data_IF_604334679564
#
_entry.id   IF_604334679564
#
_cell.length_a   1.000
_cell.length_b   1.000
_cell.length_c   1.000
_cell.angle_alpha   90.00
_cell.angle_beta   90.00
_cell.angle_gamma   90.00
#
_symmetry.space_group_name_H-M   'P 1'
#
loop_
_entity.id
_entity.type
_entity.pdbx_description
1 polymer ?
#
# COMPACT_ATOMS: atom_id res chain seq x y z
N UNK A 1 9.13 29.02 0.98
CA UNK A 1 8.86 27.14 0.81
C UNK A 1 8.73 26.88 1.94
N UNK A 2 7.34 26.22 2.52
CA UNK A 2 7.56 24.98 3.91
C UNK A 2 8.71 23.81 3.34
N UNK A 3 9.20 23.85 4.72
CA UNK A 3 10.34 22.86 4.26
C UNK A 3 9.73 21.14 4.97
N UNK A 4 9.33 20.39 4.29
CA UNK A 4 8.91 19.07 4.52
C UNK A 4 9.63 18.87 5.83
N UNK A 5 9.24 17.17 6.79
CA UNK A 5 10.08 17.27 7.64
C UNK A 5 11.11 15.94 7.32
N UNK A 6 11.48 15.79 5.62
CA UNK A 6 12.43 14.71 4.96
C UNK A 6 11.85 13.34 5.00
N UNK A 7 10.49 13.48 5.16
CA UNK A 7 10.06 11.53 5.72
C UNK A 7 9.96 11.23 4.00
N UNK A 8 10.15 11.82 3.00
CA UNK A 8 10.05 10.78 1.63
C UNK A 8 11.35 10.56 1.59
N UNK A 9 12.78 11.54 1.63
CA UNK A 9 13.91 11.10 1.93
C UNK A 9 14.20 9.43 2.78
N UNK A 10 13.56 10.13 3.77
CA UNK A 10 13.98 8.76 4.87
C UNK A 10 13.39 7.24 4.59
N UNK A 11 12.10 7.24 4.35
CA UNK A 11 11.28 6.49 3.13
C UNK A 11 12.17 5.80 1.81
N UNK A 12 12.52 6.60 1.16
CA UNK A 12 13.63 6.43 0.13
C UNK A 12 15.06 5.85 0.50
N UNK A 13 15.83 5.87 1.76
CA UNK A 13 16.70 5.86 2.26
C UNK A 13 16.47 4.35 2.93
N UNK A 14 15.06 3.61 3.31
CA UNK A 14 14.82 2.14 3.63
C UNK A 14 14.45 1.64 2.80
N UNK A 15 14.30 1.76 1.62
CA UNK A 15 14.49 1.26 0.60
C UNK A 15 15.57 0.97 -0.18
N UNK A 16 15.34 -0.99 -0.32
CA UNK A 16 16.87 -1.38 -0.84
C UNK A 16 17.38 -0.87 -2.27
N UNK A 17 18.79 -0.75 -2.30
CA UNK A 17 19.51 0.06 -3.85
C UNK A 17 18.79 -1.07 -5.17
N UNK A 18 18.67 -2.53 -4.80
CA UNK A 18 18.13 -3.04 -5.75
C UNK A 18 16.52 -3.45 -6.05
N UNK A 19 15.72 -2.68 -5.37
CA UNK A 19 14.25 -2.08 -5.07
C UNK A 19 14.08 -0.74 -5.06
N UNK A 20 14.20 0.18 -5.17
CA UNK A 20 14.59 1.65 -5.45
C UNK A 20 12.94 2.08 -5.18
N UNK A 21 12.97 2.73 -4.64
CA UNK A 21 11.57 3.82 -4.43
C UNK A 21 11.16 4.23 -5.57
N UNK A 22 10.27 4.23 -6.44
CA UNK A 22 9.76 4.67 -7.68
C UNK A 22 9.80 6.03 -7.54
N UNK A 23 10.35 7.39 -8.55
CA UNK A 23 10.14 8.66 -8.36
C UNK A 23 8.96 9.20 -8.37
N UNK A 24 7.74 8.46 -8.38
CA UNK A 24 6.60 8.88 -8.70
C UNK A 24 5.81 8.73 -7.37
N UNK A 25 6.50 7.59 -6.62
CA UNK A 25 5.82 7.70 -5.26
C UNK A 25 6.97 8.53 -4.42
N UNK A 26 8.11 8.96 -4.69
CA UNK A 26 9.02 9.74 -3.56
C UNK A 26 8.37 10.94 -3.64
N UNK A 27 7.55 11.41 -4.96
CA UNK A 27 6.77 12.68 -5.18
C UNK A 27 5.75 13.11 -4.22
N UNK A 28 4.98 11.93 -4.11
CA UNK A 28 3.74 12.18 -3.72
C UNK A 28 4.36 11.87 -2.06
N UNK A 29 5.20 11.37 -1.76
CA UNK A 29 5.51 11.16 -0.13
C UNK A 29 6.38 12.24 0.29
N UNK A 30 6.90 13.57 -0.47
CA UNK A 30 7.17 14.89 -0.58
C UNK A 30 6.13 15.53 -0.25
N UNK A 31 5.21 15.72 -1.70
CA UNK A 31 4.13 16.14 -0.94
C UNK A 31 3.18 16.06 -0.11
N UNK A 32 3.36 14.93 0.24
CA UNK A 32 2.37 14.57 1.76
C UNK A 32 3.31 15.18 2.89
N UNK A 33 4.79 15.22 2.96
CA UNK A 33 5.07 15.82 3.90
C UNK A 33 5.36 17.53 3.85
N UNK A 34 5.38 17.78 2.66
CA UNK A 34 5.65 19.36 2.51
C UNK A 34 4.02 20.08 3.11
N UNK A 35 2.93 19.37 2.64
CA UNK A 35 1.59 19.60 2.54
C UNK A 35 0.99 19.64 4.12
N UNK A 36 1.96 18.73 5.42
CA UNK A 36 1.72 18.60 6.25
C UNK A 36 0.63 17.56 6.88
N UNK A 37 0.90 16.29 6.56
CA UNK A 37 0.06 15.19 6.14
C UNK A 37 1.13 14.10 6.76
N UNK A 38 1.97 14.31 7.12
CA UNK A 38 3.35 13.46 7.68
C UNK A 38 3.20 13.96 9.42
N UNK A 39 2.95 12.55 10.18
CA UNK A 39 2.21 13.38 11.80
C UNK A 39 2.64 11.55 12.51
N UNK A 40 2.80 11.79 14.13
CA UNK A 40 2.76 10.76 14.72
C UNK A 40 2.03 9.45 14.34
N UNK A 41 2.85 8.27 14.33
CA UNK A 41 1.93 7.29 14.17
C UNK A 41 2.71 6.17 15.50
N UNK A 42 1.74 4.48 15.67
CA UNK A 42 1.98 3.82 16.44
C UNK A 42 3.46 3.52 16.70
N UNK A 43 4.42 4.09 16.00
CA UNK A 43 5.48 3.04 15.48
C UNK A 43 6.78 3.85 14.59
N UNK A 44 6.16 5.31 15.00
CA UNK A 44 7.08 6.30 14.08
C UNK A 44 6.06 7.28 13.17
N UNK A 45 6.96 7.98 12.77
CA UNK A 45 6.25 8.72 11.59
C UNK A 45 5.65 8.11 10.88
N UNK A 46 4.24 8.39 10.27
CA UNK A 46 3.26 8.09 9.24
C UNK A 46 2.95 9.28 8.05
N UNK A 47 2.78 8.87 6.57
CA UNK A 47 1.92 9.59 6.21
C UNK A 47 0.64 9.34 6.10
N UNK A 48 -0.39 10.16 6.26
CA UNK A 48 -1.74 9.92 6.31
C UNK A 48 -2.33 10.89 4.50
N UNK A 49 -3.54 10.43 4.29
CA UNK A 49 -4.06 10.86 2.92
C UNK A 49 -5.22 12.29 3.83
N UNK A 50 -5.00 12.64 4.44
CA UNK A 50 -5.56 13.80 5.58
C UNK A 50 -4.37 14.30 6.69
N UNK A 51 -4.67 15.99 6.56
CA UNK A 51 -3.69 16.38 7.85
C UNK A 51 -3.13 16.03 8.96
N UNK A 52 -5.03 14.98 9.29
CA UNK A 52 -4.97 14.49 10.90
C UNK A 52 -5.90 12.95 10.84
N UNK A 53 -6.08 12.54 11.49
CA UNK A 53 -7.46 11.63 11.78
C UNK A 53 -8.56 12.13 12.46
N UNK A 54 -9.62 12.02 11.24
CA UNK A 54 -10.96 12.72 11.05
C UNK A 54 -11.90 11.32 11.19
N UNK A 55 -12.63 11.30 11.64
CA UNK A 55 -14.33 10.37 11.35
C UNK A 55 -14.66 10.39 9.79
N UNK A 56 -14.89 9.58 9.62
CA UNK A 56 -14.85 9.13 7.85
C UNK A 56 -13.63 9.05 7.35
N UNK A 57 -12.26 8.97 7.87
CA UNK A 57 -11.22 9.06 7.22
C UNK A 57 -10.64 7.56 6.80
N UNK A 58 -9.93 7.48 5.61
CA UNK A 58 -9.38 5.89 5.35
C UNK A 58 -8.14 5.90 6.41
N UNK A 59 -7.82 4.91 6.98
CA UNK A 59 -7.09 4.34 8.16
C UNK A 59 -5.90 3.97 7.32
N UNK A 60 -5.90 4.01 5.85
CA UNK A 60 -3.86 3.76 4.92
C UNK A 60 -3.00 4.78 5.64
N UNK A 61 -1.88 4.18 6.11
CA UNK A 61 -0.98 4.97 6.14
C UNK A 61 0.29 4.23 5.31
N UNK A 62 1.06 5.12 5.27
CA UNK A 62 2.37 5.16 4.47
C UNK A 62 3.53 5.07 5.70
N UNK A 63 4.13 4.42 5.39
CA UNK A 63 5.30 4.29 6.99
C UNK A 63 6.74 4.29 6.07
N UNK A 64 7.96 4.12 7.33
CA UNK A 64 9.37 3.71 6.98
C UNK A 64 9.54 2.57 6.94
N UNK A 65 9.83 1.92 5.72
CA UNK A 65 9.75 0.39 5.54
C UNK A 65 10.90 -0.20 6.99
N UNK A 66 10.58 -1.22 7.45
CA UNK A 66 11.31 -1.86 8.33
C UNK A 66 11.89 -3.23 7.62
N UNK A 67 13.07 -3.47 7.32
CA UNK A 67 13.48 -4.79 7.08
C UNK A 67 12.67 -6.12 7.69
N UNK A 68 12.70 -5.61 8.97
CA UNK A 68 12.05 -7.24 10.01
C UNK A 68 10.47 -7.58 9.63
N UNK A 69 9.76 -6.47 9.19
CA UNK A 69 8.56 -6.81 8.44
C UNK A 69 8.65 -7.93 7.22
N UNK A 70 9.79 -6.92 5.93
CA UNK A 70 9.99 -8.29 5.29
C UNK A 70 10.33 -9.47 5.47
N UNK A 71 11.63 -9.52 6.51
CA UNK A 71 11.78 -11.32 6.71
C UNK A 71 10.73 -11.93 7.40
N UNK A 72 9.45 -11.21 8.24
CA UNK A 72 8.85 -12.01 8.66
C UNK A 72 7.66 -12.43 7.76
N UNK A 73 7.88 -12.04 6.65
CA UNK A 73 6.96 -12.54 5.23
C UNK A 73 7.53 -13.71 4.37
N UNK A 74 9.09 -13.31 4.08
CA UNK A 74 9.78 -13.86 3.97
C UNK A 74 10.03 -15.23 3.99
N UNK A 75 10.31 -15.35 5.82
CA UNK A 75 10.90 -16.17 6.44
C UNK A 75 12.49 -16.31 6.00
N UNK A 76 13.07 -15.47 5.58
CA UNK A 76 14.52 -15.67 4.82
C UNK A 76 15.46 -14.73 5.42
N UNK A 77 16.15 -15.22 5.80
CA UNK A 77 17.72 -14.20 6.20
C UNK A 77 18.44 -13.57 4.71
N UNK A 78 18.15 -14.49 3.91
CA UNK A 78 18.85 -13.94 2.20
C UNK A 78 18.71 -12.78 2.06
N UNK A 79 19.73 -12.08 1.94
CA UNK A 79 19.46 -10.29 1.67
C UNK A 79 18.85 -10.59 -0.02
N UNK A 80 19.51 -11.13 -0.93
CA UNK A 80 18.66 -11.09 -2.33
C UNK A 80 17.41 -11.33 -2.21
N UNK A 81 16.28 -12.11 -1.25
CA UNK A 81 15.35 -12.53 -1.67
C UNK A 81 14.53 -11.20 -0.31
N UNK A 82 15.38 -10.25 0.93
CA UNK A 82 14.71 -9.41 1.54
C UNK A 82 14.50 -8.21 0.97
N UNK A 83 15.87 -8.14 0.17
CA UNK A 83 15.93 -6.70 -0.74
C UNK A 83 14.87 -6.58 -2.34
N UNK A 84 14.28 -7.84 -2.10
CA UNK A 84 13.02 -8.33 -3.45
C UNK A 84 11.85 -7.10 -2.78
N UNK A 85 11.40 -7.58 -1.29
CA UNK A 85 10.07 -6.96 -0.86
C UNK A 85 10.11 -5.78 0.08
N UNK A 86 9.54 -4.52 -0.33
CA UNK A 86 9.37 -3.57 0.33
C UNK A 86 7.94 -3.49 0.97
N UNK A 87 7.79 -3.61 2.43
CA UNK A 87 6.54 -3.55 3.05
C UNK A 87 6.46 -1.89 3.77
N UNK A 88 5.78 -1.05 3.11
CA UNK A 88 5.70 0.38 3.66
C UNK A 88 4.39 0.99 3.62
N UNK A 89 3.26 0.45 3.31
CA UNK A 89 1.80 0.76 3.34
C UNK A 89 1.17 0.07 4.65
N UNK A 90 0.70 0.30 5.26
CA UNK A 90 -0.36 -0.34 6.32
C UNK A 90 -1.91 -0.25 5.96
N UNK A 91 -2.39 -1.20 5.23
CA UNK A 91 -3.74 -1.05 4.58
C UNK A 91 -4.80 -1.01 5.32
N UNK A 92 -5.22 -1.43 6.64
CA UNK A 92 -5.86 -1.49 7.90
C UNK A 92 -5.11 -1.93 9.02
N UNK A 93 -6.31 -1.88 10.16
CA UNK A 93 -6.02 -2.06 11.79
C UNK A 93 -5.36 -3.51 11.56
N UNK A 94 -5.73 -4.46 11.00
CA UNK A 94 -4.99 -5.92 11.11
C UNK A 94 -3.85 -6.32 11.02
N UNK A 95 -3.18 -5.57 10.33
CA UNK A 95 -1.37 -5.81 10.46
C UNK A 95 -1.48 -6.18 8.95
N UNK A 96 -2.39 -5.92 8.15
CA UNK A 96 -2.30 -5.78 6.85
C UNK A 96 -1.64 -4.99 6.31
N UNK A 97 -0.44 -5.40 5.05
CA UNK A 97 0.48 -4.68 4.35
C UNK A 97 0.54 -4.35 2.52
N UNK A 98 0.68 -3.66 2.15
CA UNK A 98 1.20 -3.56 0.92
C UNK A 98 2.23 -2.70 0.92
N UNK A 99 2.77 -3.21 -0.43
CA UNK A 99 4.44 -2.99 -0.48
C UNK A 99 4.86 -2.89 -2.32
N UNK A 100 6.07 -2.91 -2.63
CA UNK A 100 6.68 -3.16 -3.76
C UNK A 100 7.03 -4.81 -4.07
N UNK A 101 6.87 -5.11 -4.91
CA UNK A 101 8.10 -6.56 -4.80
C UNK A 101 8.93 -6.60 -6.33
N UNK A 102 10.06 -6.73 -6.40
CA UNK A 102 10.71 -7.18 -7.30
C UNK A 102 10.76 -8.30 -8.14
N UNK A 103 10.02 -8.28 -9.21
CA UNK A 103 9.79 -9.88 -9.95
C UNK A 103 10.83 -10.02 -10.64
N UNK A 104 11.22 -11.71 -10.69
CA UNK A 104 12.13 -11.96 -11.80
C UNK A 104 12.40 -11.71 -13.25
N UNK A 105 11.75 -10.82 -13.15
CA UNK A 105 12.15 -9.99 -14.36
C UNK A 105 12.77 -8.23 -14.13
N UNK A 106 12.72 -7.75 -12.93
CA UNK A 106 12.99 -6.88 -12.63
C UNK A 106 12.20 -5.84 -12.99
N UNK A 107 10.85 -6.17 -12.78
CA UNK A 107 9.96 -5.07 -12.93
C UNK A 107 9.25 -5.16 -11.07
N UNK A 108 8.76 -3.93 -10.72
CA UNK A 108 8.34 -3.55 -9.55
C UNK A 108 6.43 -3.96 -9.74
N UNK A 109 6.36 -4.49 -8.86
CA UNK A 109 4.78 -4.84 -8.81
C UNK A 109 4.26 -4.27 -7.32
N UNK A 110 3.09 -4.12 -7.69
CA UNK A 110 2.31 -3.20 -6.27
C UNK A 110 1.99 -4.97 -5.67
N UNK A 111 2.01 -5.34 -4.27
CA UNK A 111 1.37 -6.44 -3.99
C UNK A 111 0.89 -6.14 -2.57
N UNK A 112 -0.03 -6.87 -1.85
CA UNK A 112 -0.43 -7.07 -0.71
C UNK A 112 0.08 -8.37 0.04
N UNK A 113 0.43 -8.07 1.60
CA UNK A 113 0.11 -9.48 2.06
C UNK A 113 -0.45 -9.07 3.64
N UNK A 114 -2.05 -10.02 3.55
CA UNK A 114 -2.84 -9.63 4.61
C UNK A 114 -2.12 -10.31 5.76
N UNK A 115 -3.33 -10.01 6.91
CA UNK A 115 -2.98 -10.99 8.12
C UNK A 115 -3.38 -12.27 7.47
N UNK A 116 -3.08 -13.11 8.73
CA UNK A 116 -3.31 -14.42 8.76
C UNK A 116 -5.04 -14.64 8.87
N UNK A 117 -5.38 -13.42 9.85
CA UNK A 117 -7.05 -13.52 10.29
C UNK A 117 -7.41 -12.70 9.39
N UNK A 118 -9.32 -13.09 9.34
CA UNK A 118 -9.56 -12.02 8.33
C UNK A 118 -9.53 -12.38 6.66
N UNK A 119 -9.86 -11.77 5.66
CA UNK A 119 -9.79 -11.81 4.22
C UNK A 119 -8.37 -12.12 3.78
N UNK A 120 -7.25 -12.40 4.68
CA UNK A 120 -5.93 -12.88 4.46
C UNK A 120 -5.78 -12.45 2.90
N UNK A 121 -5.63 -11.38 2.45
CA UNK A 121 -5.36 -11.14 1.24
C UNK A 121 -4.10 -11.29 1.09
N UNK A 122 -3.05 -12.44 -0.07
CA UNK A 122 -2.40 -12.16 -0.59
C UNK A 122 -1.61 -12.60 -1.82
N UNK A 123 -1.74 -11.09 -2.49
CA UNK A 123 -1.63 -11.66 -4.21
C UNK A 123 -0.67 -10.01 -4.59
N UNK A 124 -0.45 -9.78 -6.10
CA UNK A 124 -0.47 -8.69 -6.97
C UNK A 124 -1.87 -8.18 -6.78
N UNK A 125 -1.44 -6.40 -6.25
CA UNK A 125 -2.52 -5.88 -6.45
C UNK A 125 -2.46 -5.01 -8.06
N UNK A 126 -1.39 -4.95 -8.25
CA UNK A 126 -1.07 -3.94 -9.78
C UNK A 126 0.34 -4.83 -10.26
N UNK A 127 0.20 -4.10 -11.71
CA UNK A 127 1.30 -4.63 -12.56
C UNK A 127 2.57 -3.18 -12.33
N UNK A 128 2.16 -2.05 -12.15
CA UNK A 128 2.52 -1.06 -12.04
C UNK A 128 2.07 -0.23 -10.53
N UNK A 129 3.61 0.41 -9.98
CA UNK A 129 4.07 0.98 -8.45
C UNK A 129 3.16 2.35 -8.69
N UNK A 130 2.70 3.20 -9.86
CA UNK A 130 1.97 4.32 -10.01
C UNK A 130 0.45 3.67 -9.12
N UNK A 131 0.20 2.44 -9.75
CA UNK A 131 -1.10 2.10 -9.30
C UNK A 131 -1.64 2.40 -7.50
N UNK A 132 -0.68 2.29 -7.01
CA UNK A 132 -0.93 2.52 -5.47
C UNK A 132 -1.51 4.26 -5.54
N UNK A 133 -0.91 5.47 -5.76
CA UNK A 133 -1.49 6.33 -5.63
C UNK A 133 -2.90 6.62 -6.35
N UNK A 134 -3.33 6.00 -7.04
CA UNK A 134 -4.67 5.92 -7.94
C UNK A 134 -5.41 5.34 -6.47
N UNK A 135 -4.80 3.98 -5.86
CA UNK A 135 -5.92 3.37 -4.95
C UNK A 135 -6.31 4.13 -3.64
N UNK A 136 -5.19 4.87 -3.46
CA UNK A 136 -4.59 5.66 -2.18
C UNK A 136 -5.55 7.22 -2.59
N UNK A 137 -6.30 7.52 -3.77
CA UNK A 137 -6.77 8.78 -4.13
C UNK A 137 -8.50 8.38 -3.99
N UNK A 138 -8.47 6.99 -4.46
CA UNK A 138 -10.22 6.40 -3.82
C UNK A 138 -10.33 6.77 -2.64
N UNK A 139 -9.56 6.50 -1.51
CA UNK A 139 -9.67 6.66 -0.39
C UNK A 139 -10.58 5.68 0.04
N UNK A 140 -10.38 4.37 -0.20
CA UNK A 140 -10.92 3.27 0.99
C UNK A 140 -10.80 3.53 2.08
N UNK A 141 -11.99 3.09 3.27
CA UNK A 141 -11.35 2.93 4.35
C UNK A 141 -10.28 2.51 5.03
N UNK A 142 -10.30 0.89 4.23
CA UNK A 142 -9.27 -0.30 4.61
C UNK A 142 -9.11 -0.73 3.15
N UNK A 143 -7.72 -1.12 2.99
CA UNK A 143 -7.62 -1.54 1.23
C UNK A 143 -7.15 -3.27 1.84
N UNK A 144 -7.02 -3.83 2.67
CA UNK A 144 -6.98 -5.17 3.20
C UNK A 144 -8.15 -5.84 2.92
N UNK A 145 -9.63 -5.47 2.69
CA UNK A 145 -10.52 -5.78 2.81
C UNK A 145 -11.43 -5.87 1.00
N UNK A 146 -10.64 -6.92 0.48
CA UNK A 146 -10.97 -7.35 -1.12
C UNK A 146 -12.48 -6.98 -1.45
N UNK A 147 -13.46 -7.02 -0.76
CA UNK A 147 -15.29 -6.84 -0.76
C UNK A 147 -15.44 -5.55 -1.22
N UNK A 148 -14.98 -4.85 -0.68
CA UNK A 148 -14.62 -3.39 -1.18
C UNK A 148 -14.46 -2.96 -2.35
N UNK A 149 -12.94 -3.56 -3.29
CA UNK A 149 -12.69 -3.11 -4.37
C UNK A 149 -13.83 -3.02 -5.69
N UNK A 150 -15.17 -3.73 -5.61
CA UNK A 150 -16.34 -3.39 -6.25
C UNK A 150 -17.08 -2.43 -6.08
N UNK A 151 -16.91 -1.54 -4.72
CA UNK A 151 -18.06 -0.62 -4.26
C UNK A 151 -17.45 0.80 -4.44
N UNK A 152 -17.87 1.83 -4.27
CA UNK A 152 -18.04 3.15 -4.23
C UNK A 152 -17.19 3.01 -2.72
N UNK A 153 -16.27 4.21 -2.64
CA UNK A 153 -15.52 4.40 -1.78
C UNK A 153 -16.19 4.61 -0.50
N UNK A 154 -17.31 4.77 -0.67
CA UNK A 154 -18.61 5.55 0.47
C UNK A 154 -19.37 4.58 0.69
N UNK A 155 -19.70 3.80 0.00
CA UNK A 155 -20.59 2.61 0.09
C UNK A 155 -19.72 1.47 0.92
N UNK A 156 -18.83 0.98 0.58
CA UNK A 156 -17.46 0.35 1.44
C UNK A 156 -17.20 0.85 2.59
N UNK A 157 -16.98 2.00 3.17
CA UNK A 157 -17.33 2.57 4.31
C UNK A 157 -18.70 2.38 5.08
N UNK A 158 -19.99 2.71 4.42
CA UNK A 158 -21.21 1.98 4.78
C UNK A 158 -21.10 0.82 5.24
N UNK A 159 -20.25 -0.24 4.66
CA UNK A 159 -20.86 -1.67 4.85
C UNK A 159 -20.18 -2.29 6.67
N UNK A 160 -19.10 -1.34 6.87
CA UNK A 160 -18.16 -1.36 7.82
C UNK A 160 -18.37 -0.49 9.13
N UNK A 161 -17.86 0.58 8.72
CA UNK A 161 -17.85 1.65 9.50
C UNK A 161 -19.37 2.93 10.07
N UNK A 162 -19.88 3.07 9.38
CA UNK A 162 -20.99 4.33 9.66
C UNK A 162 -21.88 4.40 8.60
N UNK A 163 -22.25 5.59 8.56
CA UNK A 163 -23.40 5.67 7.54
C UNK A 163 -22.23 6.80 6.27
N UNK A 164 -22.79 6.21 4.75
CA UNK A 164 -21.91 6.55 3.41
C UNK A 164 -21.99 8.47 3.42
N UNK A 165 -22.58 9.14 4.52
CA UNK A 165 -22.68 10.67 4.45
C UNK A 165 -21.61 10.66 5.93
N UNK A 166 -20.72 10.28 6.50
CA UNK A 166 -19.95 9.75 6.91
C UNK A 166 -19.02 10.11 6.76
N UNK A 167 -18.87 9.44 5.87
CA UNK A 167 -17.32 9.09 4.78
C UNK A 167 -16.67 9.88 4.06
N UNK A 168 -15.38 10.55 4.61
CA UNK A 168 -14.55 11.06 4.00
C UNK A 168 -13.48 10.93 2.81
N UNK A 169 -13.66 11.59 2.02
CA UNK A 169 -12.86 11.61 0.60
C UNK A 169 -11.83 12.19 0.68
N UNK A 170 -10.52 12.00 0.17
CA UNK A 170 -8.81 12.74 0.23
C UNK A 170 -8.96 13.69 -0.68
N UNK A 171 -9.62 14.35 -0.60
CA UNK A 171 -9.98 15.57 -1.64
C UNK A 171 -9.14 15.81 -2.20
N UNK A 172 -7.73 16.81 -1.21
CA UNK A 172 -6.23 17.09 -1.50
C UNK A 172 -5.68 16.15 -2.21
N UNK A 173 -5.77 15.22 -1.70
CA UNK A 173 -4.82 13.80 -2.40
C UNK A 173 -5.12 13.60 -3.91
N UNK A 174 -6.55 13.33 -3.83
CA UNK A 174 -7.11 12.85 -5.18
C UNK A 174 -6.32 14.26 -6.04
N UNK A 175 -6.86 15.10 -5.54
CA UNK A 175 -6.94 16.50 -6.42
C UNK A 175 -5.44 16.49 -7.26
N UNK A 176 -4.24 16.18 -6.15
CA UNK A 176 -2.37 16.19 -6.43
C UNK A 176 -3.10 15.50 -7.11
N UNK A 177 -3.41 13.76 -7.36
CA UNK A 177 -2.77 12.64 -8.02
C UNK A 177 -3.43 12.92 -9.77
N UNK A 178 -4.58 13.36 -9.62
CA UNK A 178 -5.33 13.98 -11.01
C UNK A 178 -4.81 15.19 -11.61
N UNK A 179 -4.34 15.80 -10.88
CA UNK A 179 -4.22 17.63 -11.54
C UNK A 179 -2.51 17.70 -11.80
N UNK A 180 -1.57 17.31 -10.76
CA UNK A 180 -0.09 17.42 -10.52
C UNK A 180 0.77 16.25 -11.21
N UNK A 181 -0.08 15.00 -11.09
CA UNK A 181 0.44 13.51 -11.45
C UNK A 181 0.09 13.32 -12.59
N UNK A 182 -0.99 13.80 -13.00
CA UNK A 182 -1.50 13.60 -14.11
C UNK A 182 -1.66 11.98 -14.75
N UNK A 183 -2.77 11.45 -13.32
CA UNK A 183 -3.11 10.17 -12.94
C UNK A 183 -4.76 10.01 -12.89
N UNK A 184 -5.62 9.41 -14.00
CA UNK A 184 -6.62 8.98 -13.90
C UNK A 184 -6.92 8.38 -12.55
N UNK A 185 -8.15 8.90 -11.86
CA UNK A 185 -8.25 7.53 -10.51
C UNK A 185 -10.01 7.31 -11.19
N UNK A 186 -10.03 5.70 -11.39
CA UNK A 186 -11.14 5.03 -11.32
C UNK A 186 -11.95 5.12 -10.20
N UNK A 187 -13.10 4.65 -10.97
CA UNK A 187 -14.82 4.56 -9.77
C UNK A 187 -14.27 3.76 -8.92
N UNK A 188 -13.41 2.96 -9.22
CA UNK A 188 -13.57 1.57 -8.29
C UNK A 188 -12.32 0.73 -8.23
N UNK A 189 -11.47 0.11 -6.96
CA UNK A 189 -10.19 -0.62 -7.19
C UNK A 189 -10.41 -1.92 -8.15
N UNK A 190 -11.12 -2.46 -8.24
CA UNK A 190 -11.26 -3.28 -9.00
C UNK A 190 -11.13 -3.20 -10.55
N UNK A 191 -11.03 -1.91 -11.09
CA UNK A 191 -10.49 -1.78 -12.12
C UNK A 191 -8.83 -1.74 -12.33
N UNK A 192 -8.08 -1.55 -11.51
CA UNK A 192 -7.18 -1.58 -11.03
C UNK A 192 -6.27 -3.09 -10.39
N UNK A 193 -7.10 -3.67 -9.57
CA UNK A 193 -6.92 -5.12 -9.18
C UNK A 193 -8.08 -6.11 -9.53
N UNK A 194 -7.22 -6.60 -10.31
CA UNK A 194 -7.87 -7.15 -11.36
C UNK A 194 -8.07 -8.90 -10.91
N UNK A 195 -7.80 -9.27 -9.87
CA UNK A 195 -7.14 -10.78 -9.52
C UNK A 195 -7.24 -10.28 -8.31
N UNK A 196 -7.38 -11.39 -7.36
CA UNK A 196 -7.43 -11.65 -5.97
C UNK A 196 -6.42 -12.90 -5.48
N UNK A 197 -6.06 -13.52 -4.80
CA UNK A 197 -5.65 -14.42 -3.95
C UNK A 197 -5.87 -14.50 -2.51
N UNK A 198 -5.69 -15.53 -2.11
CA UNK A 198 -5.69 -15.81 -0.65
C UNK A 198 -4.84 -16.51 0.06
N UNK A 199 -4.34 -15.78 1.76
CA UNK A 199 -3.03 -16.44 2.08
C UNK A 199 -3.65 -18.44 2.50
N UNK A 200 -4.83 -18.66 2.41
CA UNK A 200 -5.59 -19.61 2.81
C UNK A 200 -5.29 -20.29 1.17
N UNK A 201 -5.51 -20.04 0.10
CA UNK A 201 -5.19 -20.90 -0.97
C UNK A 201 -4.48 -22.18 -1.19
N UNK A 202 -4.65 -22.97 -1.86
CA UNK A 202 -4.23 -24.18 -1.63
C UNK A 202 -2.72 -24.21 -3.09
N UNK A 203 -3.71 -23.43 -4.07
CA UNK A 203 -2.75 -23.05 -5.08
C UNK A 203 -3.44 -21.44 -5.52
N UNK A 204 -1.95 -21.25 -6.15
CA UNK A 204 -2.83 -19.95 -7.02
C UNK A 204 -2.10 -19.35 -8.29
N UNK A 205 -2.42 -18.91 -9.14
CA UNK A 205 -1.83 -18.40 -9.94
C UNK A 205 -1.03 -16.75 -10.03
N UNK A 206 -1.22 -16.43 -9.07
CA UNK A 206 -0.56 -15.19 -8.36
C UNK A 206 0.97 -15.25 -8.38
N UNK A 207 2.00 -14.69 -8.96
CA UNK A 207 2.71 -14.72 -9.35
C UNK A 207 3.88 -14.75 -7.55
N UNK A 208 3.47 -13.35 -7.13
CA UNK A 208 3.54 -12.62 -5.60
C UNK A 208 3.49 -14.32 -4.93
N UNK A 209 2.09 -14.33 -4.86
CA UNK A 209 1.84 -15.82 -4.24
C UNK A 209 2.97 -16.80 -4.37
N UNK A 210 3.09 -17.14 -5.54
CA UNK A 210 3.97 -18.32 -5.61
C UNK A 210 5.71 -17.78 -5.28
N UNK A 211 5.83 -16.84 -5.78
CA UNK A 211 7.10 -16.64 -5.00
C UNK A 211 7.69 -16.20 -3.21
N UNK A 212 6.34 -16.48 -3.39
CA UNK A 212 6.77 -16.11 -1.75
C UNK A 212 6.50 -17.54 -0.87
N UNK A 213 5.47 -18.35 -1.15
CA UNK A 213 5.64 -20.05 -1.27
C UNK A 213 6.64 -20.80 -1.47
N UNK A 214 7.67 -20.35 -2.61
CA UNK A 214 8.54 -21.26 -2.93
C UNK A 214 9.52 -20.55 -1.63
N UNK A 215 9.48 -19.07 -1.99
CA UNK A 215 10.83 -18.13 -0.56
C UNK A 215 10.80 -19.13 0.75
N UNK A 216 9.48 -19.01 0.67
CA UNK A 216 8.91 -20.01 2.75
C UNK A 216 9.92 -21.17 2.88
N UNK A 217 9.59 -21.84 1.57
CA UNK A 217 9.75 -23.76 1.19
C UNK A 217 11.32 -23.70 1.18
N UNK A 218 12.55 -22.79 0.81
CA UNK A 218 13.54 -22.81 0.54
C UNK A 218 13.94 -22.97 -0.86
N UNK A 219 12.89 -22.67 -1.92
CA UNK A 219 13.43 -22.94 -3.34
C UNK A 219 13.01 -21.92 -4.55
N UNK A 220 13.40 -20.52 -3.84
CA UNK A 220 13.19 -19.20 -4.41
C UNK A 220 14.84 -18.46 -4.17
#
# INVERSE_FOLDING_TARGET
MKRGSGFAERVAAAFPVANPLPPLLWQALDWLDVNGFVGGGRSGQVARLYPGQEPGSSRVTLRIPARDDTRAWTRSEHPRVNDRLVLFVDTGLDGSRAGLWLDDHGHQRLVHVGAPEGPALLCELADDPVHLLRLLALGYPELSAPDYFAMAPAEAYAMGYGLAEDYLAPLRFRAYVERDLDLDVPATASIIVRRIASLHDRQSDDRFWRWLAETRNGQA
#
